data_IF_766825615883
#
_entry.id   IF_766825615883
#
_cell.length_a   1.000
_cell.length_b   1.000
_cell.length_c   1.000
_cell.angle_alpha   90.00
_cell.angle_beta   90.00
_cell.angle_gamma   90.00
#
_symmetry.space_group_name_H-M   'P 1'
#
loop_
_entity.id
_entity.type
_entity.pdbx_description
1 polymer ?
#
# COMPACT_ATOMS: atom_id res chain seq x y z
N UNK A 1 -11.02 3.82 -6.53
CA UNK A 1 -10.21 5.25 -7.39
C UNK A 1 -9.37 3.96 -8.56
N UNK A 2 -9.37 4.59 -9.69
CA UNK A 2 -8.63 4.02 -10.57
C UNK A 2 -6.99 4.05 -10.53
N UNK A 3 -6.45 3.16 -11.14
CA UNK A 3 -5.09 3.39 -11.17
C UNK A 3 -4.73 4.48 -11.50
N UNK A 4 -5.17 5.65 -12.99
CA UNK A 4 -4.54 6.73 -13.23
C UNK A 4 -5.05 7.58 -12.25
N UNK A 5 -6.45 7.90 -11.29
CA UNK A 5 -6.37 8.85 -10.33
C UNK A 5 -5.33 8.63 -9.16
N UNK A 6 -4.81 7.42 -8.72
CA UNK A 6 -4.19 7.33 -7.65
C UNK A 6 -2.85 7.79 -8.02
N UNK A 7 -2.33 7.35 -9.46
CA UNK A 7 -0.98 8.18 -9.79
C UNK A 7 -1.04 9.33 -10.28
N UNK A 8 -2.64 10.25 -10.35
CA UNK A 8 -2.69 11.60 -10.51
C UNK A 8 -2.35 12.33 -9.01
N UNK A 9 -3.00 11.46 -8.06
CA UNK A 9 -2.89 11.73 -6.71
C UNK A 9 -1.28 11.94 -6.14
N UNK A 10 -0.77 11.19 -6.43
CA UNK A 10 0.79 10.79 -6.18
C UNK A 10 1.71 12.09 -6.32
N UNK A 11 1.07 12.08 -7.62
CA UNK A 11 2.36 13.18 -8.35
C UNK A 11 2.29 14.83 -8.13
N UNK A 12 0.75 15.17 -7.40
CA UNK A 12 0.07 16.37 -6.97
C UNK A 12 0.86 16.16 -5.58
N UNK A 13 0.77 15.13 -4.90
CA UNK A 13 1.28 15.12 -3.43
C UNK A 13 2.80 14.98 -3.63
N UNK A 14 3.37 14.54 -4.79
CA UNK A 14 5.68 14.54 -4.72
C UNK A 14 5.62 16.32 -5.20
N UNK A 15 4.34 16.60 -5.92
CA UNK A 15 4.89 18.68 -6.53
C UNK A 15 4.62 19.59 -5.04
N UNK A 16 3.51 18.98 -4.36
CA UNK A 16 3.53 19.80 -3.17
C UNK A 16 4.69 19.41 -2.09
N UNK A 17 5.26 18.15 -1.68
CA UNK A 17 5.74 17.69 -1.07
C UNK A 17 7.56 18.36 -1.45
N UNK A 18 7.79 18.81 -2.74
CA UNK A 18 9.14 19.01 -3.02
C UNK A 18 8.98 20.64 -3.01
N UNK A 19 8.05 21.21 -3.03
CA UNK A 19 7.45 22.61 -3.06
C UNK A 19 7.65 23.31 -1.22
N UNK A 20 7.03 22.57 -0.27
CA UNK A 20 7.14 22.45 1.17
C UNK A 20 8.56 22.23 1.72
N UNK A 21 9.45 21.41 1.30
CA UNK A 21 10.61 20.57 1.51
C UNK A 21 11.73 21.63 0.83
N UNK A 22 11.90 22.75 0.72
CA UNK A 22 12.83 23.81 -0.06
C UNK A 22 13.64 22.73 -1.45
N UNK A 23 12.37 21.80 -2.20
CA UNK A 23 13.34 21.36 -3.23
C UNK A 23 13.97 20.01 -2.78
N UNK A 24 13.81 19.40 -1.70
CA UNK A 24 14.72 18.30 -0.99
C UNK A 24 13.95 17.20 -2.33
N UNK A 25 14.53 16.21 -2.22
CA UNK A 25 13.84 14.95 -2.45
C UNK A 25 13.28 14.32 -1.62
N UNK A 26 11.74 13.48 -2.20
CA UNK A 26 11.41 13.07 -1.11
C UNK A 26 10.86 11.23 -1.47
N UNK A 27 11.15 10.65 -0.46
CA UNK A 27 10.94 9.17 -0.06
C UNK A 27 9.51 8.57 -0.07
N UNK A 28 9.71 7.64 -0.75
CA UNK A 28 8.09 6.63 -1.05
C UNK A 28 8.25 5.31 -0.65
N UNK A 29 7.40 4.62 0.00
CA UNK A 29 7.00 3.27 -0.05
C UNK A 29 5.73 2.81 -0.79
N UNK A 30 5.47 2.05 -1.67
CA UNK A 30 4.31 1.48 -1.91
C UNK A 30 3.80 0.49 -1.19
N UNK A 31 3.18 0.14 -0.71
CA UNK A 31 2.67 -1.01 -0.01
C UNK A 31 1.72 -1.71 -0.04
N UNK A 32 1.61 -2.85 0.17
CA UNK A 32 0.23 -3.89 -0.52
C UNK A 32 -0.35 -4.47 1.17
N UNK A 33 -1.19 -4.00 1.74
CA UNK A 33 -1.51 -4.42 3.24
C UNK A 33 -2.45 -5.42 2.91
N UNK A 34 -1.93 -7.36 3.59
CA UNK A 34 -2.40 -8.05 3.08
C UNK A 34 -2.95 -8.90 4.21
N UNK A 35 -2.66 -8.38 5.56
CA UNK A 35 -3.34 -8.93 6.75
C UNK A 35 -3.36 -7.74 7.78
N UNK A 36 -4.15 -7.05 8.04
CA UNK A 36 -4.99 -6.12 9.20
C UNK A 36 -5.64 -6.72 10.41
N UNK A 37 -5.02 -5.97 11.75
CA UNK A 37 -5.05 -6.80 12.90
C UNK A 37 -4.92 -8.11 13.45
N UNK A 38 -4.44 -9.07 12.99
CA UNK A 38 -5.06 -10.47 13.16
C UNK A 38 -4.12 -11.36 13.97
N UNK A 39 -4.65 -11.67 14.64
CA UNK A 39 -4.13 -12.95 15.54
C UNK A 39 -2.95 -14.11 14.37
N UNK A 40 -2.07 -14.70 14.56
CA UNK A 40 -1.18 -15.65 13.75
C UNK A 40 0.38 -15.33 14.00
N UNK A 41 0.86 -16.42 13.75
CA UNK A 41 2.10 -16.66 13.31
C UNK A 41 2.83 -16.02 11.60
N UNK A 42 1.79 -16.27 11.33
CA UNK A 42 1.75 -16.14 9.20
C UNK A 42 3.09 -16.46 8.49
N UNK A 43 3.89 -17.16 8.88
CA UNK A 43 4.86 -17.84 8.72
C UNK A 43 4.87 -18.48 7.37
N UNK A 44 3.83 -19.30 7.07
CA UNK A 44 3.48 -19.57 5.54
C UNK A 44 3.57 -18.32 4.65
N UNK A 45 2.75 -17.45 5.37
CA UNK A 45 2.21 -16.40 4.08
C UNK A 45 3.56 -15.81 3.76
N UNK A 46 4.47 -15.67 4.90
CA UNK A 46 5.60 -14.92 4.51
C UNK A 46 7.00 -15.41 4.17
N UNK A 47 6.82 -17.15 3.75
CA UNK A 47 7.60 -18.21 3.19
C UNK A 47 7.11 -17.60 1.87
N UNK A 48 5.77 -17.52 1.95
CA UNK A 48 5.20 -17.47 0.33
C UNK A 48 5.74 -15.86 -0.60
N UNK A 49 5.62 -15.06 0.12
CA UNK A 49 5.61 -13.76 0.07
C UNK A 49 6.93 -13.87 -0.94
N UNK A 50 8.67 -14.42 0.44
CA UNK A 50 9.52 -14.28 -0.07
C UNK A 50 9.83 -15.60 -1.41
N UNK A 51 9.08 -16.61 -1.45
CA UNK A 51 8.86 -17.23 -2.70
C UNK A 51 8.82 -16.49 -4.34
N UNK A 52 7.40 -15.39 -3.63
CA UNK A 52 7.00 -14.71 -4.71
C UNK A 52 8.12 -13.38 -5.41
N UNK A 53 9.19 -13.34 -4.34
CA UNK A 53 10.32 -12.34 -4.72
C UNK A 53 10.15 -11.32 -3.82
N UNK A 54 8.95 -10.90 -3.20
CA UNK A 54 9.16 -9.82 -1.81
C UNK A 54 10.43 -10.12 -0.81
N UNK A 55 11.31 -8.99 -0.69
CA UNK A 55 12.30 -9.09 -0.10
C UNK A 55 11.63 -8.34 2.00
N UNK A 56 10.86 -7.44 1.67
CA UNK A 56 10.91 -6.25 2.55
C UNK A 56 8.84 -6.42 2.92
N UNK A 57 8.98 -6.57 4.77
CA UNK A 57 7.53 -6.12 4.47
C UNK A 57 7.60 -4.88 5.98
N UNK A 58 6.44 -4.31 6.42
CA UNK A 58 6.33 -3.51 7.27
C UNK A 58 5.08 -4.56 7.99
N UNK A 59 5.51 -5.13 9.39
CA UNK A 59 4.84 -6.04 10.30
C UNK A 59 4.76 -4.64 11.56
N UNK A 60 3.48 -4.43 12.03
CA UNK A 60 3.15 -3.94 12.89
C UNK A 60 3.37 -2.19 12.39
N UNK A 61 4.19 -1.57 12.84
CA UNK A 61 5.53 -0.73 12.74
C UNK A 61 7.00 -0.45 11.90
N UNK A 62 7.23 -1.34 12.30
CA UNK A 62 8.74 -1.84 11.54
C UNK A 62 9.21 -2.45 10.24
N UNK A 63 9.88 -1.91 9.30
CA UNK A 63 9.91 -3.00 8.42
C UNK A 63 11.50 -3.69 8.36
N UNK A 64 10.63 -4.98 8.15
CA UNK A 64 11.77 -6.37 8.07
C UNK A 64 12.05 -6.88 6.82
N UNK A 65 13.42 -7.80 7.25
CA UNK A 65 13.66 -8.14 5.72
C UNK A 65 13.22 -9.88 5.82
N UNK A 66 12.32 -10.26 4.90
CA UNK A 66 11.62 -11.30 5.18
C UNK A 66 12.46 -12.50 4.75
N UNK A 67 13.65 -12.04 4.06
CA UNK A 67 14.57 -13.50 4.02
C UNK A 67 15.49 -13.73 5.72
N UNK A 68 15.28 -12.39 6.32
CA UNK A 68 15.70 -13.15 7.48
C UNK A 68 14.82 -13.87 8.76
N UNK A 69 15.21 -14.57 9.52
CA UNK A 69 14.60 -15.53 10.32
C UNK A 69 13.46 -14.48 11.13
N UNK A 70 12.20 -14.76 11.23
CA UNK A 70 11.11 -13.78 11.65
C UNK A 70 10.20 -14.47 12.43
N UNK A 71 9.77 -14.62 13.33
CA UNK A 71 8.63 -14.91 14.51
C UNK A 71 7.79 -14.07 14.93
N UNK A 72 6.81 -14.27 14.54
CA UNK A 72 4.90 -13.50 15.36
C UNK A 72 4.48 -13.96 16.08
N UNK A 73 4.67 -13.71 17.37
CA UNK A 73 3.87 -13.65 18.35
C UNK A 73 2.34 -14.13 18.00
N UNK A 74 1.87 -15.92 18.39
CA UNK A 74 0.58 -16.14 17.34
C UNK A 74 -0.55 -15.64 18.70
N UNK A 75 -0.30 -15.05 19.84
CA UNK A 75 -1.42 -14.65 20.41
C UNK A 75 -1.78 -13.03 20.23
N UNK A 76 -0.31 -12.22 19.48
CA UNK A 76 -0.86 -11.29 19.18
C UNK A 76 -1.94 -10.71 17.94
N UNK A 77 -1.96 -9.58 17.90
CA UNK A 77 -3.03 -8.93 16.97
C UNK A 77 -1.55 -8.54 15.81
N UNK A 78 -1.46 -8.80 14.48
CA UNK A 78 -0.57 -8.30 13.66
C UNK A 78 -0.65 -7.64 12.26
N UNK A 79 -0.29 -6.84 11.99
CA UNK A 79 -0.67 -5.92 10.52
C UNK A 79 0.57 -5.94 9.47
N UNK A 80 0.37 -6.69 8.19
CA UNK A 80 1.57 -6.80 7.66
C UNK A 80 1.06 -6.30 6.11
N UNK A 81 2.10 -4.97 6.00
CA UNK A 81 2.02 -4.85 4.80
C UNK A 81 2.84 -5.36 3.64
N UNK A 82 3.14 -5.54 2.82
CA UNK A 82 4.43 -5.77 1.74
C UNK A 82 5.18 -4.73 0.68
N UNK A 83 5.78 -4.61 1.48
CA UNK A 83 6.83 -3.12 0.22
C UNK A 83 6.80 -3.73 -1.32
N UNK A 84 5.90 -3.29 -2.07
CA UNK A 84 6.00 -3.93 -3.12
C UNK A 84 7.53 -2.97 -3.84
N UNK A 85 7.59 -1.44 -3.90
CA UNK A 85 8.60 -0.78 -4.15
C UNK A 85 8.72 0.59 -3.53
N UNK A 86 10.17 1.17 -3.68
CA UNK A 86 10.18 2.47 -2.84
C UNK A 86 11.03 3.29 -4.04
N UNK A 87 10.77 4.47 -3.76
CA UNK A 87 11.04 5.64 -4.65
C UNK A 87 11.48 7.05 -4.10
N UNK A 88 12.86 7.32 -4.63
CA UNK A 88 13.24 8.77 -4.74
C UNK A 88 12.89 9.22 -5.80
N UNK A 89 12.08 10.52 -5.16
CA UNK A 89 11.47 11.47 -5.93
C UNK A 89 12.18 13.30 -5.95
N UNK A 90 12.48 13.30 -7.20
CA UNK A 90 13.11 14.70 -6.87
C UNK A 90 12.44 15.81 -8.41
N UNK A 91 12.81 16.86 -8.64
CA UNK A 91 12.61 17.44 -9.66
C UNK A 91 12.47 17.76 -10.73
N UNK A 92 13.42 16.29 -11.25
CA UNK A 92 14.24 15.62 -12.54
C UNK A 92 13.18 14.87 -12.92
N UNK A 93 12.39 14.23 -11.78
CA UNK A 93 11.39 13.19 -12.47
C UNK A 93 9.71 13.99 -13.08
N UNK A 94 9.95 15.38 -12.77
CA UNK A 94 8.90 16.02 -12.77
C UNK A 94 8.75 17.01 -13.73
N UNK A 95 9.78 17.29 -14.06
CA UNK A 95 10.35 18.88 -15.37
C UNK A 95 10.69 17.97 -16.57
N UNK A 96 11.14 16.64 -16.41
CA UNK A 96 11.56 16.20 -17.38
C UNK A 96 10.57 14.87 -18.24
N UNK A 97 10.25 14.87 -19.54
CA UNK A 97 9.15 13.87 -19.91
C UNK A 97 9.52 12.80 -20.34
N UNK A 98 10.95 12.25 -20.20
CA UNK A 98 10.99 10.80 -20.35
C UNK A 98 11.21 10.75 -19.38
N UNK A 99 11.68 10.70 -17.99
CA UNK A 99 11.58 11.13 -16.87
C UNK A 99 10.02 10.63 -16.10
N UNK A 100 9.74 11.81 -16.57
CA UNK A 100 7.81 11.62 -15.83
C UNK A 100 7.38 10.37 -16.61
N UNK A 101 7.56 10.26 -17.95
CA UNK A 101 7.00 8.87 -18.34
C UNK A 101 7.31 7.43 -18.04
N UNK A 102 8.71 7.08 -17.83
CA UNK A 102 9.11 6.59 -16.95
C UNK A 102 8.69 6.09 -15.36
N UNK A 103 8.35 6.90 -14.49
CA UNK A 103 8.00 7.47 -12.94
C UNK A 103 6.61 6.95 -13.38
N UNK A 104 5.54 7.46 -14.47
CA UNK A 104 4.69 6.94 -14.51
C UNK A 104 4.20 5.47 -14.85
N UNK A 105 4.83 5.01 -15.94
CA UNK A 105 4.80 3.58 -15.89
C UNK A 105 5.27 2.58 -14.74
N UNK A 106 6.43 3.08 -14.01
CA UNK A 106 6.83 2.35 -12.82
C UNK A 106 5.58 2.22 -11.85
N UNK A 107 5.08 3.27 -11.75
CA UNK A 107 4.06 3.70 -10.29
C UNK A 107 2.50 2.59 -11.11
N UNK A 108 2.40 2.79 -12.18
CA UNK A 108 1.61 1.70 -12.87
C UNK A 108 1.72 0.46 -12.20
N UNK A 109 2.63 -0.32 -12.88
CA UNK A 109 2.92 -1.76 -12.49
C UNK A 109 3.29 -1.97 -10.95
N UNK A 110 3.47 -0.75 -10.12
CA UNK A 110 3.85 -1.06 -8.51
C UNK A 110 2.12 -1.08 -8.08
N UNK A 111 1.28 -0.34 -8.13
CA UNK A 111 0.08 0.45 -7.87
C UNK A 111 -0.59 -0.93 -8.25
N UNK A 112 -0.89 -1.61 -9.51
CA UNK A 112 -1.25 -2.99 -10.07
C UNK A 112 -0.88 -3.81 -8.74
N UNK A 113 -0.03 -4.38 -8.71
CA UNK A 113 1.37 -5.28 -8.42
C UNK A 113 0.58 -5.30 -6.64
N UNK A 114 0.07 -4.02 -6.12
CA UNK A 114 -0.37 -3.74 -4.57
C UNK A 114 -1.59 -3.68 -4.82
N UNK A 115 -2.29 -3.79 -5.72
CA UNK A 115 -3.91 -4.06 -5.51
C UNK A 115 -4.26 -5.43 -5.63
N UNK A 116 -3.68 -6.23 -6.70
CA UNK A 116 -3.62 -7.64 -7.17
C UNK A 116 -3.47 -8.01 -5.66
N UNK A 117 -2.12 -8.10 -5.09
CA UNK A 117 -1.80 -8.82 -3.90
C UNK A 117 -2.69 -8.52 -2.50
N UNK A 118 -3.07 -7.10 -2.61
CA UNK A 118 -4.08 -7.17 -0.99
C UNK A 118 -5.51 -7.19 -1.89
N UNK A 119 -6.29 -7.56 -2.73
CA UNK A 119 -7.42 -7.71 -2.84
C UNK A 119 -8.11 -6.22 -3.14
N UNK A 120 -7.14 -5.47 -3.76
CA UNK A 120 -7.54 -4.10 -4.24
C UNK A 120 -7.47 -2.63 -3.42
N UNK A 121 -6.34 -3.10 -2.14
CA UNK A 121 -6.31 -2.07 -1.37
C UNK A 121 -4.43 -1.43 -1.69
N UNK A 122 -4.31 -0.27 -1.87
CA UNK A 122 -2.74 0.20 -1.66
C UNK A 122 -2.47 1.07 -0.81
N UNK A 123 -1.13 1.39 0.11
CA UNK A 123 -0.53 2.04 0.81
C UNK A 123 0.08 2.92 0.36
N UNK A 124 0.43 4.37 -0.16
CA UNK A 124 0.92 5.16 -0.27
C UNK A 124 1.63 5.30 1.23
N UNK A 125 2.93 5.46 1.36
CA UNK A 125 3.48 5.73 2.97
C UNK A 125 4.83 6.73 2.49
N UNK A 126 4.88 8.14 2.55
CA UNK A 126 5.82 9.40 2.47
C UNK A 126 6.55 8.82 3.50
N UNK A 127 8.06 8.74 3.38
CA UNK A 127 8.89 8.59 4.49
C UNK A 127 9.56 9.95 5.13
N UNK A 128 8.77 10.46 6.68
CA UNK A 128 9.50 11.81 6.88
C UNK A 128 11.27 11.51 8.10
N UNK A 129 11.41 10.09 7.69
CA UNK A 129 12.74 10.23 8.91
C UNK A 129 13.74 10.97 7.51
N UNK A 130 14.42 12.24 8.53
CA UNK A 130 15.51 12.49 8.03
C UNK A 130 16.36 12.34 7.46
N UNK A 131 17.32 13.12 6.50
CA UNK A 131 18.15 12.75 5.84
C UNK A 131 17.88 12.82 4.05
N UNK A 132 19.09 12.61 3.44
CA UNK A 132 18.56 12.66 1.71
C UNK A 132 18.84 11.11 1.12
N UNK A 133 19.28 10.23 1.87
CA UNK A 133 19.47 8.74 1.77
C UNK A 133 17.97 7.99 2.04
N UNK A 134 18.21 6.90 1.49
CA UNK A 134 16.33 6.42 1.90
C UNK A 134 16.70 5.58 3.06
N UNK A 135 15.65 5.90 4.17
CA UNK A 135 16.72 4.80 5.48
C UNK A 135 16.42 3.66 5.48
N UNK A 136 17.78 2.49 5.93
CA UNK A 136 17.32 1.54 6.05
C UNK A 136 15.71 1.01 6.31
N UNK A 137 15.89 1.23 7.49
CA UNK A 137 14.44 0.99 8.55
C UNK A 137 13.79 2.39 8.45
N UNK A 138 12.96 2.78 7.65
CA UNK A 138 12.50 4.03 8.14
C UNK A 138 11.40 3.44 9.33
N UNK A 139 11.30 4.94 9.93
CA UNK A 139 10.14 4.88 11.12
C UNK A 139 8.76 5.88 10.67
N UNK A 140 9.26 7.18 10.71
CA UNK A 140 8.05 8.38 10.32
C UNK A 140 7.31 7.67 8.86
N UNK A 141 6.32 8.13 8.99
CA UNK A 141 5.26 7.97 7.65
C UNK A 141 4.08 8.69 7.91
N UNK A 142 3.93 9.14 6.85
CA UNK A 142 2.83 10.12 6.28
C UNK A 142 2.28 9.31 5.02
N UNK A 143 0.69 8.55 5.34
CA UNK A 143 0.21 7.75 4.59
C UNK A 143 -1.18 8.12 4.21
N UNK A 144 -1.73 7.34 2.92
CA UNK A 144 -2.56 7.16 2.11
C UNK A 144 -3.02 6.51 1.59
N UNK A 145 -4.26 5.52 2.35
CA UNK A 145 -4.40 4.37 1.48
C UNK A 145 -5.57 4.56 0.50
N UNK A 146 -5.77 3.69 -0.41
CA UNK A 146 -6.14 4.00 -1.60
C UNK A 146 -7.17 2.61 -2.26
N UNK A 147 -7.88 2.78 -2.60
CA UNK A 147 -8.89 1.69 -2.77
C UNK A 147 -9.27 1.67 -4.05
N UNK A 148 -9.32 0.55 -4.80
CA UNK A 148 -9.61 0.39 -6.29
C UNK A 148 -10.84 0.15 -6.45
N UNK A 149 -11.77 -0.72 -4.94
CA UNK A 149 -13.09 -1.27 -5.01
C UNK A 149 -13.74 -0.16 -3.98
N UNK A 150 -15.36 0.00 -3.89
CA UNK A 150 -15.94 0.24 -2.65
C UNK A 150 -15.36 0.44 -1.36
N UNK A 151 -14.10 0.28 -1.23
CA UNK A 151 -14.07 -0.04 0.35
C UNK A 151 -13.51 1.23 1.18
N UNK A 152 -14.23 0.77 2.10
CA UNK A 152 -13.79 1.78 3.31
C UNK A 152 -12.51 2.07 3.69
N UNK A 153 -11.84 3.23 3.86
CA UNK A 153 -10.59 3.44 3.80
C UNK A 153 -10.07 3.28 5.42
N UNK A 154 -11.53 3.34 6.25
CA UNK A 154 -10.82 3.05 8.11
C UNK A 154 -10.74 1.76 8.67
N UNK A 155 -11.76 0.82 8.05
CA UNK A 155 -11.87 -0.64 8.80
C UNK A 155 -11.28 -1.57 7.63
N UNK A 156 -11.19 -1.31 5.85
CA UNK A 156 -10.60 -2.11 4.81
C UNK A 156 -11.84 -3.12 4.64
N UNK A 157 -13.20 -2.40 5.13
CA UNK A 157 -14.36 -2.97 4.46
C UNK A 157 -14.81 -3.38 3.18
N UNK A 158 -14.66 -3.90 2.30
CA UNK A 158 -14.72 -3.62 1.01
C UNK A 158 -15.96 -4.18 0.65
N UNK A 159 -16.91 -3.10 0.57
CA UNK A 159 -18.11 -3.64 -0.61
C UNK A 159 -17.98 -4.61 -1.73
N UNK A 160 -19.17 -5.67 -1.88
CA UNK A 160 -18.84 -6.39 -2.92
C UNK A 160 -19.17 -5.40 -4.11
N UNK A 161 -19.35 -5.76 -5.50
CA UNK A 161 -19.61 -5.16 -6.38
C UNK A 161 -21.10 -5.27 -6.01
N UNK A 162 -22.08 -3.76 -6.03
CA UNK A 162 -23.17 -3.67 -5.51
C UNK A 162 -24.13 -4.46 -7.10
N UNK A 163 -23.99 -5.62 -6.51
CA UNK A 163 -25.35 -6.49 -7.63
C UNK A 163 -26.72 -6.09 -7.32
N UNK A 164 -27.96 -6.29 -8.18
CA UNK A 164 -29.38 -6.05 -7.56
C UNK A 164 -29.42 -6.88 -6.94
N UNK A 165 -29.05 -8.41 -6.71
CA UNK A 165 -29.61 -9.22 -5.59
C UNK A 165 -29.41 -8.65 -4.44
N UNK A 166 -28.43 -7.78 -3.76
CA UNK A 166 -28.33 -7.50 -2.99
C UNK A 166 -29.15 -6.07 -2.05
N UNK A 167 -29.95 -5.74 -2.62
CA UNK A 167 -30.59 -5.24 -2.66
C UNK A 167 -32.47 -5.82 -2.61
N UNK A 168 -32.24 -7.09 -3.06
CA UNK A 168 -33.24 -8.16 -2.96
C UNK A 168 -33.39 -8.69 -1.59
N UNK A 169 -34.59 -8.19 -0.73
CA UNK A 169 -35.20 -9.25 0.40
C UNK A 169 -35.63 -10.39 0.45
N UNK A 170 -35.36 -11.05 -1.29
CA UNK A 170 -35.62 -12.31 -1.48
C UNK A 170 -34.91 -13.31 -1.52
N UNK A 171 -33.46 -12.36 -2.06
CA UNK A 171 -32.46 -12.93 -2.13
C UNK A 171 -31.36 -13.50 -0.78
N UNK A 172 -30.90 -14.22 -0.76
CA UNK A 172 -29.80 -14.65 0.97
C UNK A 172 -29.30 -14.01 1.08
N UNK A 173 -28.80 -12.85 -0.37
CA UNK A 173 -27.15 -12.16 0.09
C UNK A 173 -27.74 -10.73 0.50
N UNK A 174 -29.51 -10.83 0.11
CA UNK A 174 -30.08 -8.93 0.55
C UNK A 174 -30.88 -9.30 1.86
N UNK A 175 -31.03 -10.35 2.59
CA UNK A 175 -32.00 -11.13 3.20
C UNK A 175 -31.76 -10.28 4.76
N UNK A 176 -32.34 -9.85 5.83
CA UNK A 176 -31.79 -9.80 7.01
C UNK A 176 -31.47 -10.80 8.22
N UNK A 177 -30.46 -11.20 8.53
CA UNK A 177 -29.82 -12.08 9.41
C UNK A 177 -30.95 -12.22 10.11
N UNK A 178 -31.39 -11.09 10.84
CA UNK A 178 -32.40 -11.04 12.25
C UNK A 178 -33.92 -11.62 11.57
N UNK A 179 -34.63 -11.64 10.85
CA UNK A 179 -35.70 -11.63 10.19
C UNK A 179 -35.91 -12.80 9.38
#
# INVERSE_FOLDING_TARGET
QSIDQIIEQILQDIEQRIKLNAGAPQKMLLLSPIVRNRKGEFEGLLQNLVKKGYSRARIDKDIYNLEEPLTLIKTNKHSIDVVIDRFVLDKKQLNDEQEQRSLRSRLNQSIEDALHLSNGLVIVAWVDDPGFDFPEKPKKFSEQLFSENLACTDCGISLDELEPRLFSFNAPEGACATC
#
